data_IF_464712724374
#
_entry.id   IF_464712724374
#
_cell.length_a   1.000
_cell.length_b   1.000
_cell.length_c   1.000
_cell.angle_alpha   90.00
_cell.angle_beta   90.00
_cell.angle_gamma   90.00
#
_symmetry.space_group_name_H-M   'P 1'
#
loop_
_entity.id
_entity.type
_entity.pdbx_description
1 polymer ?
#
# COMPACT_ATOMS: atom_id res chain seq x y z
N UNK A 1 -9.20 -0.59 5.33
CA UNK A 1 -9.46 -0.88 3.61
C UNK A 1 -10.50 -1.44 3.35
N UNK A 2 -11.66 -2.16 4.01
CA UNK A 2 -13.05 -2.67 3.36
C UNK A 2 -14.16 -1.46 3.13
N UNK A 3 -13.98 -0.78 4.12
CA UNK A 3 -14.92 0.15 4.64
C UNK A 3 -15.04 1.41 3.50
N UNK A 4 -13.28 1.33 3.09
CA UNK A 4 -12.82 2.77 1.76
C UNK A 4 -13.54 2.00 0.40
N UNK A 5 -13.12 0.43 0.19
CA UNK A 5 -14.12 0.00 -1.06
C UNK A 5 -15.42 -0.03 -1.17
N UNK A 6 -16.08 0.52 -0.23
CA UNK A 6 -17.91 0.73 -0.49
C UNK A 6 -17.82 2.14 -1.34
N UNK A 7 -17.12 2.84 -1.47
CA UNK A 7 -16.67 4.03 -1.88
C UNK A 7 -15.88 4.51 -2.88
N UNK A 8 -14.80 3.52 -2.71
CA UNK A 8 -13.55 3.80 -3.91
C UNK A 8 -13.46 2.42 -4.36
N UNK A 9 -12.63 2.90 -5.67
CA UNK A 9 -12.01 1.68 -6.38
C UNK A 9 -11.26 0.62 -6.20
N UNK A 10 -10.20 1.70 -5.67
CA UNK A 10 -8.78 1.20 -4.99
C UNK A 10 -8.30 2.00 -3.45
N UNK A 11 -7.77 1.05 -2.35
CA UNK A 11 -7.34 1.74 -1.60
C UNK A 11 -5.72 0.83 -0.84
N UNK A 12 -5.09 1.85 -1.02
CA UNK A 12 -4.05 1.83 -0.33
C UNK A 12 -3.41 2.32 0.82
N UNK A 13 -2.57 1.31 1.68
CA UNK A 13 -1.59 1.36 2.91
C UNK A 13 -0.47 2.08 2.63
N UNK A 14 0.23 2.76 2.40
CA UNK A 14 1.59 3.49 2.29
C UNK A 14 2.37 2.38 3.34
N UNK A 15 3.83 2.22 2.90
CA UNK A 15 4.76 1.96 4.03
C UNK A 15 5.79 3.46 4.14
N UNK A 16 6.99 3.53 4.94
CA UNK A 16 7.87 4.30 5.00
C UNK A 16 8.99 4.53 3.72
N UNK A 17 8.92 2.78 3.13
CA UNK A 17 10.20 2.99 2.25
C UNK A 17 9.97 3.32 0.65
N UNK A 18 8.98 4.04 0.83
CA UNK A 18 7.89 4.25 -0.49
C UNK A 18 7.05 3.23 -1.29
N UNK A 19 6.75 2.12 -0.76
CA UNK A 19 6.05 1.29 -1.18
C UNK A 19 4.58 1.21 -0.69
N UNK A 20 4.10 -0.20 -0.56
CA UNK A 20 2.31 -0.41 0.05
C UNK A 20 2.74 -0.92 1.51
N UNK A 21 2.17 -1.37 1.98
CA UNK A 21 1.57 -2.87 2.73
C UNK A 21 0.58 -2.91 2.90
N UNK A 22 -0.52 -2.83 1.98
CA UNK A 22 -1.50 -3.26 1.52
C UNK A 22 -2.19 -2.47 0.49
N UNK A 23 -2.49 -3.31 -0.88
CA UNK A 23 -3.39 -2.82 -1.92
C UNK A 23 -4.96 -3.46 -1.48
N UNK A 24 -6.06 -2.94 -1.74
CA UNK A 24 -7.43 -3.46 -2.04
C UNK A 24 -7.97 -2.59 -3.43
N UNK A 25 -8.57 -3.78 -3.99
CA UNK A 25 -9.46 -3.01 -5.10
C UNK A 25 -10.57 -4.24 -5.48
N UNK A 26 -11.90 -3.14 -5.68
CA UNK A 26 -12.96 -3.64 -5.95
C UNK A 26 -13.45 -4.69 -6.87
N UNK A 27 -12.38 -4.70 -7.95
CA UNK A 27 -12.32 -5.75 -8.91
C UNK A 27 -11.01 -6.15 -10.01
N UNK A 28 -10.25 -6.99 -10.48
CA UNK A 28 -9.50 -6.68 -11.01
C UNK A 28 -8.99 -5.92 -11.98
N UNK A 29 -7.57 -5.55 -11.72
CA UNK A 29 -6.88 -4.17 -12.39
C UNK A 29 -5.26 -4.39 -12.90
N UNK A 30 -5.31 -5.09 -13.91
CA UNK A 30 -4.13 -5.53 -13.87
C UNK A 30 -3.23 -4.59 -14.45
N UNK A 31 -3.69 -3.69 -15.13
CA UNK A 31 -2.93 -2.46 -16.02
C UNK A 31 -2.53 -1.64 -14.56
N UNK A 32 -3.30 -1.57 -13.42
CA UNK A 32 -2.73 -0.63 -12.92
C UNK A 32 -1.32 -0.97 -12.22
N UNK A 33 -0.79 -2.17 -12.57
CA UNK A 33 0.42 -3.13 -12.12
C UNK A 33 1.84 -3.25 -12.66
N UNK A 34 1.25 -2.58 -13.98
CA UNK A 34 2.02 -2.16 -14.95
C UNK A 34 3.23 -1.51 -14.73
N UNK A 35 4.18 -1.54 -16.14
CA UNK A 35 5.05 -0.91 -15.93
C UNK A 35 5.67 -0.31 -14.44
N UNK A 36 5.12 -1.19 -13.24
CA UNK A 36 5.64 -0.52 -11.80
C UNK A 36 7.32 -1.00 -12.30
N UNK A 37 8.65 0.17 -11.07
CA UNK A 37 9.88 -0.42 -10.78
C UNK A 37 9.92 -0.87 -9.80
N UNK A 38 9.14 -2.50 -9.46
CA UNK A 38 9.18 -3.08 -7.83
C UNK A 38 10.60 -3.02 -7.61
N UNK A 39 10.17 -2.84 -6.02
CA UNK A 39 11.50 -3.03 -5.02
C UNK A 39 12.03 -1.54 -4.94
N UNK A 40 11.71 -0.87 -4.95
CA UNK A 40 12.11 0.48 -4.74
C UNK A 40 11.01 1.55 -4.09
N UNK A 41 11.62 3.00 -3.96
CA UNK A 41 10.75 4.03 -2.98
C UNK A 41 9.89 4.46 -4.23
N UNK A 42 9.71 4.39 -5.12
CA UNK A 42 8.99 5.28 -6.03
C UNK A 42 7.97 3.84 -6.85
N UNK A 43 7.68 2.40 -6.14
CA UNK A 43 6.05 2.12 -6.26
C UNK A 43 5.04 2.07 -5.83
N UNK A 44 5.25 3.59 -4.44
CA UNK A 44 3.76 4.27 -4.26
C UNK A 44 3.58 4.93 -5.40
N UNK A 45 4.60 6.26 -5.71
CA UNK A 45 4.12 6.89 -6.92
C UNK A 45 3.80 6.72 -8.21
N UNK A 46 4.92 5.74 -8.78
CA UNK A 46 4.20 4.82 -9.89
C UNK A 46 3.02 4.06 -9.59
N UNK A 47 2.43 4.05 -8.82
CA UNK A 47 1.03 2.92 -8.78
C UNK A 47 -0.16 4.37 -8.95
N UNK A 48 -0.04 4.94 -7.94
CA UNK A 48 -0.63 6.65 -7.73
C UNK A 48 -1.01 7.27 -9.32
N UNK A 49 0.31 6.94 -9.85
CA UNK A 49 0.17 7.80 -11.49
C UNK A 49 -0.54 7.04 -12.20
N UNK A 50 -0.33 5.45 -12.07
CA UNK A 50 -0.79 4.64 -12.61
C UNK A 50 -2.43 4.54 -12.77
N UNK A 51 -3.07 4.89 -10.86
CA UNK A 51 -4.10 4.78 -10.96
C UNK A 51 -5.43 6.08 -11.57
N UNK A 52 -4.48 7.12 -11.66
CA UNK A 52 -4.70 8.35 -12.03
C UNK A 52 -5.54 8.73 -13.36
N UNK A 53 -4.34 7.39 -14.22
CA UNK A 53 -4.22 7.63 -15.30
C UNK A 53 -5.61 6.13 -15.97
N UNK A 54 -5.99 5.82 -15.14
CA UNK A 54 -7.56 4.82 -15.37
C UNK A 54 -8.25 5.26 -14.69
N UNK A 55 -8.35 6.50 -14.28
CA UNK A 55 -9.43 7.44 -13.48
C UNK A 55 -10.04 6.29 -12.72
N UNK A 56 -9.63 6.13 -11.42
CA UNK A 56 -9.82 5.12 -10.90
C UNK A 56 -9.67 5.95 -9.36
N UNK A 57 -10.44 5.73 -8.96
CA UNK A 57 -11.04 6.41 -7.25
C UNK A 57 -10.60 5.99 -6.19
N UNK A 58 -9.38 6.63 -5.94
CA UNK A 58 -8.29 5.73 -4.75
C UNK A 58 -8.29 6.86 -3.50
N UNK A 59 -8.46 5.65 -2.39
CA UNK A 59 -8.03 6.27 -1.39
C UNK A 59 -6.72 6.17 -0.56
N UNK A 60 -6.23 6.62 -0.15
CA UNK A 60 -4.83 6.94 0.82
C UNK A 60 -5.05 6.37 1.92
N UNK A 61 -4.63 5.27 2.84
CA UNK A 61 -4.93 5.13 4.09
C UNK A 61 -3.38 6.44 5.19
N UNK A 62 -3.76 5.91 6.14
CA UNK A 62 -2.35 6.37 6.97
C UNK A 62 -1.38 5.69 6.65
N UNK A 63 0.12 6.59 6.13
CA UNK A 63 1.29 5.25 6.34
C UNK A 63 1.88 4.64 7.56
N UNK A 64 2.39 3.31 7.36
CA UNK A 64 2.93 2.54 8.60
C UNK A 64 4.01 2.06 8.51
N UNK A 65 4.85 1.74 9.21
CA UNK A 65 5.93 0.73 8.95
C UNK A 65 5.55 -0.81 8.37
N UNK A 66 6.83 -1.05 7.36
CA UNK A 66 7.00 -2.41 6.97
C UNK A 66 7.94 -3.03 7.95
N UNK A 67 7.73 -4.28 8.10
CA UNK A 67 8.30 -5.17 8.92
C UNK A 67 9.05 -6.25 7.96
N UNK A 68 10.48 -5.43 7.80
CA UNK A 68 11.50 -6.11 7.13
C UNK A 68 12.92 -6.47 7.57
N UNK A 69 13.25 -6.13 8.88
CA UNK A 69 14.10 -6.55 9.38
C UNK A 69 14.49 -6.59 11.05
N UNK A 70 15.24 -6.94 11.57
CA UNK A 70 15.26 -7.57 13.14
C UNK A 70 14.41 -6.11 13.89
N UNK A 71 15.06 -5.03 13.37
CA UNK A 71 14.71 -3.45 14.14
C UNK A 71 12.95 -3.69 14.12
N UNK A 72 12.54 -3.86 12.93
CA UNK A 72 10.95 -3.32 12.59
C UNK A 72 10.16 -4.38 13.69
N UNK A 73 11.16 -5.60 13.62
CA UNK A 73 10.47 -6.62 14.18
C UNK A 73 10.01 -6.41 15.89
N UNK A 74 11.35 -5.72 16.44
CA UNK A 74 11.49 -5.40 17.78
C UNK A 74 10.81 -4.19 18.06
N UNK A 75 10.44 -3.26 17.10
CA UNK A 75 9.50 -2.16 17.10
C UNK A 75 7.63 -2.97 17.30
N UNK A 76 7.85 -3.66 16.10
CA UNK A 76 6.31 -4.52 16.11
C UNK A 76 6.07 -5.23 17.92
N UNK A 77 6.99 -5.54 18.44
CA UNK A 77 6.54 -6.35 19.20
C UNK A 77 6.60 -4.74 20.51
N UNK A 78 7.38 -4.18 20.79
CA UNK A 78 7.37 -3.49 21.51
C UNK A 78 5.48 -2.35 21.28
N UNK A 79 5.47 -2.29 20.04
CA UNK A 79 3.97 -1.44 19.69
C UNK A 79 2.56 -2.64 19.89
N UNK A 80 3.13 -3.67 20.33
CA UNK A 80 1.94 -5.19 20.26
C UNK A 80 1.62 -4.55 19.25
N UNK A 81 2.30 -4.92 18.08
CA UNK A 81 0.98 -5.29 16.64
C UNK A 81 1.60 -7.01 16.78
N UNK A 82 2.31 -7.72 17.33
CA UNK A 82 2.30 -8.92 17.67
C UNK A 82 2.93 -9.43 18.51
N UNK A 83 1.89 -10.28 18.68
CA UNK A 83 2.32 -11.42 20.16
C UNK A 83 3.60 -12.23 19.86
N UNK A 84 4.12 -12.56 21.05
CA UNK A 84 5.51 -13.46 21.05
C UNK A 84 4.85 -15.43 21.43
#
# INVERSE_FOLDING_TARGET
AAAALQTHDAVLQPSRDGGYVLIGLTRPQPDLFDAIAWGGPSVLAQTLQRASSLHLTLRLLRELPDLDNAEDFRLALAQRWLSP
#
